data_IF_985287326756
#
_entry.id   IF_985287326756
#
_cell.length_a   1.000
_cell.length_b   1.000
_cell.length_c   1.000
_cell.angle_alpha   90.00
_cell.angle_beta   90.00
_cell.angle_gamma   90.00
#
_symmetry.space_group_name_H-M   'P 1'
#
loop_
_entity.id
_entity.type
_entity.pdbx_description
1 polymer ?
#
# COMPACT_ATOMS: atom_id res chain seq x y z
N UNK A 1 -6.69 -14.60 15.80
CA UNK A 1 -6.20 -14.06 16.79
C UNK A 1 -6.80 -13.46 17.84
N UNK A 2 -6.88 -13.36 19.03
CA UNK A 2 -7.16 -12.22 19.86
C UNK A 2 -6.73 -11.30 20.24
N UNK A 3 -6.64 -9.85 20.79
CA UNK A 3 -5.54 -9.27 21.09
C UNK A 3 -6.69 -7.99 21.68
N UNK A 4 -5.70 -7.55 22.85
CA UNK A 4 -6.68 -6.54 23.77
C UNK A 4 -7.46 -5.11 23.14
N UNK A 5 -5.74 -4.77 21.96
CA UNK A 5 -6.18 -3.82 21.15
C UNK A 5 -4.99 -4.12 20.42
N UNK A 6 -4.99 -2.76 19.47
CA UNK A 6 -4.18 -2.83 18.25
C UNK A 6 -3.00 -1.23 18.71
N UNK A 7 -1.83 -1.43 18.08
CA UNK A 7 -0.84 -0.04 18.18
C UNK A 7 -0.43 -0.19 16.77
N UNK A 8 -0.97 1.23 16.36
CA UNK A 8 -0.33 1.78 15.38
C UNK A 8 0.83 3.11 15.77
N UNK A 9 1.62 1.87 16.04
CA UNK A 9 3.28 2.96 16.79
C UNK A 9 3.91 3.11 15.48
N UNK A 10 4.08 4.91 15.31
CA UNK A 10 4.71 5.42 13.98
C UNK A 10 4.30 6.78 13.25
N UNK A 11 5.05 7.30 12.56
CA UNK A 11 4.18 8.81 11.65
C UNK A 11 2.72 9.16 11.65
N UNK A 12 2.42 10.31 11.75
CA UNK A 12 1.43 10.29 12.35
C UNK A 12 0.65 10.80 10.66
N UNK A 13 -0.77 10.95 10.10
CA UNK A 13 -1.38 11.05 9.10
C UNK A 13 -0.69 12.18 8.42
N UNK A 14 -0.11 12.24 7.47
CA UNK A 14 0.52 13.24 6.25
C UNK A 14 1.70 13.53 6.82
N UNK A 15 2.17 12.78 7.84
CA UNK A 15 3.85 13.44 7.87
C UNK A 15 4.78 12.84 7.50
N UNK A 16 4.48 11.66 6.69
CA UNK A 16 5.64 11.07 6.15
C UNK A 16 4.89 9.86 5.24
N UNK A 17 5.33 9.30 4.10
CA UNK A 17 4.93 8.43 3.28
C UNK A 17 4.35 7.07 3.97
N UNK A 18 4.91 6.36 4.86
CA UNK A 18 4.90 5.48 5.62
C UNK A 18 3.46 5.68 6.20
N UNK A 19 2.85 6.74 6.82
CA UNK A 19 1.56 7.10 7.06
C UNK A 19 0.30 6.76 6.48
N UNK A 20 0.24 6.86 5.15
CA UNK A 20 -0.60 6.58 4.74
C UNK A 20 -0.88 4.69 4.30
N UNK A 21 0.15 3.95 4.80
CA UNK A 21 -0.17 3.03 5.21
C UNK A 21 -0.59 1.91 6.33
N UNK A 22 -0.09 2.73 7.31
CA UNK A 22 -0.55 2.94 8.63
C UNK A 22 -1.80 3.49 9.12
N UNK A 23 -2.18 4.16 8.26
CA UNK A 23 -3.93 4.76 7.78
C UNK A 23 -4.67 3.42 7.57
N UNK A 24 -4.08 2.82 6.66
CA UNK A 24 -5.04 1.44 5.96
C UNK A 24 -5.48 0.43 6.56
N UNK A 25 -4.19 0.54 7.82
CA UNK A 25 -4.05 -0.72 8.71
C UNK A 25 -4.94 -0.18 10.05
N UNK A 26 -4.90 1.13 10.27
CA UNK A 26 -5.81 2.46 11.05
C UNK A 26 -7.18 1.65 10.91
N UNK A 27 -7.84 2.15 10.03
CA UNK A 27 -9.19 1.80 9.30
C UNK A 27 -9.65 0.43 8.96
N UNK A 28 -8.86 -0.50 8.47
CA UNK A 28 -9.46 -1.81 8.54
C UNK A 28 -9.34 -2.69 10.42
N UNK A 29 -8.52 -2.41 10.97
CA UNK A 29 -8.75 -2.68 12.49
C UNK A 29 -9.94 -2.51 13.19
N UNK A 30 -10.40 -1.00 13.51
CA UNK A 30 -11.21 -0.26 13.51
C UNK A 30 -12.91 -0.84 13.13
N UNK A 31 -12.77 -1.18 11.58
CA UNK A 31 -13.70 -1.97 10.91
C UNK A 31 -14.06 -3.46 11.52
N UNK A 32 -12.70 -3.96 11.94
CA UNK A 32 -12.67 -4.99 12.41
C UNK A 32 -13.10 -4.79 14.11
N UNK A 33 -13.79 -3.96 14.78
CA UNK A 33 -13.93 -3.34 16.13
C UNK A 33 -12.79 -3.66 17.11
N UNK A 34 -11.71 -3.71 17.25
CA UNK A 34 -10.37 -3.82 17.21
C UNK A 34 -10.37 -2.36 18.46
N UNK A 35 -9.98 -2.23 19.54
CA UNK A 35 -9.44 -0.64 19.87
C UNK A 35 -8.19 -0.59 19.04
N UNK A 36 -7.82 0.62 18.60
CA UNK A 36 -7.06 0.87 17.67
C UNK A 36 -6.35 2.47 18.81
N UNK A 37 -5.07 2.49 18.97
CA UNK A 37 -4.42 3.60 19.28
C UNK A 37 -3.55 3.72 18.57
N UNK A 38 -3.11 5.42 18.17
CA UNK A 38 -2.00 5.06 17.06
C UNK A 38 -1.17 6.38 18.02
N UNK A 39 -0.20 6.06 18.11
CA UNK A 39 0.74 6.68 18.82
C UNK A 39 2.31 6.76 18.33
N UNK A 40 3.33 7.24 18.57
CA UNK A 40 4.80 7.37 18.46
C UNK A 40 5.53 8.14 19.17
N UNK A 41 7.24 7.92 19.04
CA UNK A 41 7.75 8.08 20.09
C UNK A 41 7.81 9.30 21.02
N UNK A 42 6.47 10.42 20.76
CA UNK A 42 6.66 11.55 21.17
C UNK A 42 5.15 11.34 22.30
N UNK A 43 4.95 10.27 21.93
CA UNK A 43 3.36 9.86 22.59
C UNK A 43 3.27 10.03 24.40
N UNK A 44 2.49 10.30 25.01
CA UNK A 44 2.35 10.06 26.67
C UNK A 44 1.62 8.52 26.79
N UNK A 45 2.46 8.00 27.27
CA UNK A 45 2.34 6.12 27.32
C UNK A 45 2.08 5.99 28.63
N UNK A 46 2.14 6.94 30.01
CA UNK A 46 2.11 6.31 30.78
C UNK A 46 0.98 5.34 31.73
N UNK A 47 -0.27 5.34 31.10
CA UNK A 47 -1.82 5.15 31.68
C UNK A 47 -2.12 3.99 30.65
N UNK A 48 -1.40 3.82 29.69
CA UNK A 48 -1.90 2.76 28.43
C UNK A 48 -0.89 1.34 28.74
N UNK A 49 -2.02 0.56 28.99
CA UNK A 49 -2.13 -1.11 29.09
C UNK A 49 -1.75 -1.86 28.04
N UNK A 50 -0.12 -1.90 27.77
CA UNK A 50 -0.01 -2.76 26.74
C UNK A 50 -0.79 -4.54 26.83
N UNK A 51 -0.76 -4.84 27.65
CA UNK A 51 -1.05 -6.19 27.69
C UNK A 51 -1.42 -6.86 26.41
N UNK A 52 -0.63 -8.12 25.91
CA UNK A 52 -1.99 -8.65 24.79
C UNK A 52 -1.83 -7.64 23.80
N UNK A 53 -1.25 -6.97 23.35
CA UNK A 53 -1.54 -5.73 21.87
C UNK A 53 -0.46 -6.11 20.83
N UNK A 54 -1.09 -6.34 19.97
CA UNK A 54 -0.64 -6.06 18.67
C UNK A 54 0.45 -4.97 18.31
N UNK A 55 1.40 -4.51 18.12
CA UNK A 55 1.85 -3.65 17.17
C UNK A 55 2.34 -3.50 15.82
N UNK A 56 2.20 -2.59 15.58
CA UNK A 56 2.46 -2.21 13.97
C UNK A 56 3.07 -1.02 13.49
N UNK A 57 4.57 -0.93 13.51
CA UNK A 57 5.73 0.20 13.42
C UNK A 57 6.73 -0.16 12.26
N UNK A 58 7.15 1.21 11.54
CA UNK A 58 7.82 1.12 10.82
C UNK A 58 9.56 1.80 11.46
N UNK A 59 10.53 1.11 11.05
CA UNK A 59 12.06 1.24 11.55
C UNK A 59 12.00 2.79 11.97
N UNK A 60 12.22 3.48 11.15
CA UNK A 60 12.71 5.14 11.44
C UNK A 60 11.25 5.94 13.18
N UNK A 61 10.17 5.29 13.27
CA UNK A 61 9.66 5.59 14.25
C UNK A 61 9.47 4.41 15.38
N UNK A 62 10.18 3.86 15.92
CA UNK A 62 10.08 2.83 16.77
C UNK A 62 11.18 2.60 18.27
N UNK A 63 11.71 4.03 18.55
CA UNK A 63 12.68 4.35 19.42
C UNK A 63 12.43 3.68 21.21
N UNK A 64 11.11 4.25 20.95
CA UNK A 64 10.53 4.08 22.59
C UNK A 64 9.15 3.50 22.59
N UNK A 65 8.91 2.57 21.61
CA UNK A 65 8.06 1.69 21.65
C UNK A 65 8.23 0.50 22.88
N UNK A 66 7.65 0.37 23.37
CA UNK A 66 7.33 -0.88 24.66
C UNK A 66 7.23 -2.48 23.58
N UNK A 67 8.32 -2.69 24.45
CA UNK A 67 8.94 -4.77 23.82
C UNK A 67 8.72 -5.27 24.81
N UNK A 68 7.88 -6.06 24.79
CA UNK A 68 7.14 -7.25 25.81
C UNK A 68 7.02 -8.33 25.22
N UNK A 69 7.27 -9.67 26.23
CA UNK A 69 6.89 -10.69 26.05
C UNK A 69 5.20 -11.35 25.59
N UNK A 70 4.56 -10.56 26.38
CA UNK A 70 2.89 -10.75 26.03
C UNK A 70 2.13 -10.25 24.67
N UNK A 71 3.27 -9.26 23.94
CA UNK A 71 2.75 -9.01 22.66
C UNK A 71 3.15 -9.70 21.88
N UNK A 72 2.98 -8.68 20.69
CA UNK A 72 3.03 -9.25 19.11
C UNK A 72 3.37 -8.01 17.99
N UNK A 73 4.36 -7.92 17.28
CA UNK A 73 4.57 -6.89 16.13
C UNK A 73 4.75 -7.45 14.78
N UNK A 74 4.38 -6.21 14.55
CA UNK A 74 4.62 -6.25 12.62
C UNK A 74 5.67 -5.30 12.64
N UNK A 75 6.84 -5.53 11.82
CA UNK A 75 7.65 -4.61 11.67
C UNK A 75 7.85 -4.41 10.35
N UNK A 76 7.66 -3.26 9.58
CA UNK A 76 7.37 -2.74 8.43
C UNK A 76 8.94 -1.98 7.56
N UNK A 77 9.78 -2.69 6.88
CA UNK A 77 10.97 -2.23 6.32
C UNK A 77 11.98 -2.47 6.96
N UNK A 78 11.69 -3.36 8.09
CA UNK A 78 12.85 -3.10 9.16
C UNK A 78 13.92 -3.79 8.78
N UNK A 79 14.51 -4.49 7.79
CA UNK A 79 15.50 -5.35 7.31
C UNK A 79 16.22 -4.39 6.95
N UNK A 80 17.73 -5.56 6.62
CA UNK A 80 19.05 -5.07 6.47
C UNK A 80 18.79 -5.47 4.48
N UNK A 81 18.93 -4.28 3.37
CA UNK A 81 19.08 -4.59 2.41
C UNK A 81 20.97 -4.58 1.77
N UNK A 82 21.27 -5.93 1.76
CA UNK A 82 22.95 -5.62 1.64
C UNK A 82 23.50 -5.08 0.61
N UNK A 83 24.29 -4.36 0.92
CA UNK A 83 24.93 -3.25 0.47
C UNK A 83 24.21 -1.92 0.77
N UNK A 84 23.36 -1.54 1.28
CA UNK A 84 22.78 -0.25 1.16
C UNK A 84 23.02 0.46 3.04
N UNK A 85 24.39 1.22 2.97
CA UNK A 85 24.87 1.64 4.37
C UNK A 85 23.57 2.24 5.12
N UNK A 86 22.27 2.77 4.59
CA UNK A 86 21.81 3.09 5.48
C UNK A 86 20.64 2.44 6.34
N UNK A 87 20.56 1.13 6.41
CA UNK A 87 19.85 -0.51 6.88
C UNK A 87 20.84 -0.89 7.55
N UNK A 88 22.22 -0.96 7.62
CA UNK A 88 23.13 -1.54 8.11
C UNK A 88 23.27 -1.39 9.85
N UNK A 89 23.12 -0.53 10.59
CA UNK A 89 22.81 -0.65 12.02
C UNK A 89 21.15 -0.52 13.08
N UNK A 90 21.20 -1.55 13.07
CA UNK A 90 20.42 -2.15 13.90
C UNK A 90 18.93 -1.05 14.80
N UNK A 91 18.12 -0.97 13.82
CA UNK A 91 16.45 -0.75 14.31
C UNK A 91 15.86 -1.43 13.78
N UNK A 92 15.02 -2.11 13.75
CA UNK A 92 13.66 -2.70 13.63
C UNK A 92 13.84 -4.07 12.73
N UNK A 93 15.19 -4.60 12.40
CA UNK A 93 15.51 -6.24 12.03
C UNK A 93 14.97 -7.25 12.46
N UNK A 94 14.77 -8.15 11.90
CA UNK A 94 14.52 -9.52 13.11
C UNK A 94 15.81 -9.60 13.69
N UNK A 95 17.17 -9.30 13.22
CA UNK A 95 18.10 -9.72 14.02
C UNK A 95 18.28 -8.62 14.74
N UNK A 96 17.42 -7.75 14.88
CA UNK A 96 17.37 -6.41 16.47
C UNK A 96 17.40 -7.80 17.23
N UNK A 97 18.09 -7.18 18.60
CA UNK A 97 18.49 -8.13 18.95
C UNK A 97 17.02 -8.16 20.48
N UNK A 98 16.34 -6.68 20.16
CA UNK A 98 15.53 -6.71 21.32
C UNK A 98 14.07 -7.63 20.94
N UNK A 99 14.22 -8.30 19.56
CA UNK A 99 13.15 -9.00 19.24
C UNK A 99 13.56 -10.25 18.86
N UNK A 100 14.62 -10.48 18.77
CA UNK A 100 14.79 -12.12 18.71
C UNK A 100 14.04 -12.79 19.26
N UNK A 101 14.28 -12.89 20.99
CA UNK A 101 13.68 -14.05 21.50
C UNK A 101 12.10 -14.02 21.32
N UNK A 102 11.48 -13.02 21.66
CA UNK A 102 9.96 -12.71 20.72
C UNK A 102 9.49 -13.48 19.16
N UNK A 103 10.79 -13.25 18.70
CA UNK A 103 10.54 -13.91 16.91
C UNK A 103 10.77 -15.19 17.09
N UNK A 104 11.34 -15.70 18.03
CA UNK A 104 11.47 -17.39 18.53
C UNK A 104 9.97 -18.10 18.78
N UNK A 105 9.39 -17.24 19.09
CA UNK A 105 8.37 -17.61 20.06
C UNK A 105 7.08 -17.57 18.88
N UNK A 106 7.74 -16.72 17.69
CA UNK A 106 6.23 -16.45 16.85
C UNK A 106 5.66 -15.55 17.00
N UNK A 107 6.05 -14.10 17.81
CA UNK A 107 5.44 -13.33 17.88
C UNK A 107 5.75 -12.14 17.14
N UNK A 108 6.70 -12.25 16.49
CA UNK A 108 7.26 -11.13 15.48
C UNK A 108 7.19 -11.38 13.66
N UNK A 109 6.44 -10.66 13.44
CA UNK A 109 6.47 -10.46 11.59
C UNK A 109 7.42 -9.61 11.46
N UNK A 110 8.44 -9.57 10.37
CA UNK A 110 8.68 -8.61 9.79
C UNK A 110 7.58 -8.48 8.38
N UNK A 111 7.28 -7.41 7.54
CA UNK A 111 6.51 -7.37 7.22
C UNK A 111 7.28 -6.40 5.66
N UNK A 112 7.48 -7.07 4.71
CA UNK A 112 8.02 -6.05 3.36
C UNK A 112 6.99 -6.45 2.38
N UNK A 113 7.25 -4.94 1.09
CA UNK A 113 6.72 -4.97 0.05
C UNK A 113 7.13 -6.07 -0.71
N UNK A 114 6.07 -6.80 -1.51
CA UNK A 114 6.66 -7.80 -2.87
C UNK A 114 7.10 -7.21 -3.89
N UNK A 115 8.57 -7.90 -3.63
CA UNK A 115 9.21 -7.88 -4.88
C UNK A 115 9.86 -9.21 -6.06
N UNK A 116 9.63 -9.68 -7.28
CA UNK A 116 10.15 -11.08 -7.65
C UNK A 116 11.32 -11.42 -6.89
N UNK A 117 12.20 -10.65 -7.18
CA UNK A 117 14.00 -11.26 -6.62
C UNK A 117 13.81 -11.46 -4.84
N UNK A 118 12.66 -11.09 -3.89
CA UNK A 118 12.35 -11.48 -2.62
C UNK A 118 11.67 -12.79 -2.33
N UNK A 119 11.09 -12.97 -3.70
CA UNK A 119 10.45 -14.35 -2.97
C UNK A 119 10.64 -15.56 -3.82
N UNK A 120 11.94 -15.60 -4.75
CA UNK A 120 11.75 -16.63 -5.32
C UNK A 120 12.06 -17.97 -5.30
N UNK A 121 12.64 -17.95 -3.88
CA UNK A 121 12.61 -19.24 -2.91
C UNK A 121 11.83 -19.17 -1.69
N UNK A 122 10.83 -18.12 -2.00
CA UNK A 122 9.67 -18.04 -0.26
C UNK A 122 8.69 -19.30 -0.64
N UNK A 123 8.10 -19.38 0.43
CA UNK A 123 6.83 -20.28 0.87
C UNK A 123 5.72 -19.77 0.02
N UNK A 124 5.08 -19.82 -0.94
CA UNK A 124 3.89 -19.00 -1.48
C UNK A 124 2.61 -19.17 -0.85
N UNK A 125 1.94 -18.29 -0.12
CA UNK A 125 0.89 -18.05 0.54
C UNK A 125 -0.34 -18.09 -0.49
N UNK A 126 -0.45 -16.87 -1.47
CA UNK A 126 -1.50 -16.25 -2.22
C UNK A 126 -0.68 -15.65 -3.76
N UNK A 127 -1.74 -15.22 -4.36
CA UNK A 127 -0.93 -14.20 -5.66
C UNK A 127 -0.07 -13.21 -5.34
N UNK A 128 1.10 -13.29 -5.32
CA UNK A 128 1.94 -12.13 -4.86
C UNK A 128 2.37 -12.18 -3.45
N UNK A 129 1.72 -12.90 -2.51
CA UNK A 129 2.34 -13.40 -0.82
C UNK A 129 2.83 -14.05 -0.69
N UNK A 130 3.23 -14.21 0.01
CA UNK A 130 4.71 -15.07 0.02
C UNK A 130 5.44 -14.74 1.44
N UNK A 131 5.76 -16.24 2.13
CA UNK A 131 6.32 -16.03 3.46
C UNK A 131 7.88 -16.96 3.45
N UNK A 132 8.76 -16.16 4.49
CA UNK A 132 9.67 -17.10 4.61
C UNK A 132 10.24 -17.28 6.29
N UNK A 133 9.65 -18.08 6.75
CA UNK A 133 9.96 -18.71 8.47
C UNK A 133 11.10 -18.63 8.75
N UNK A 134 12.27 -18.45 8.29
CA UNK A 134 13.56 -18.27 8.50
C UNK A 134 13.85 -16.90 9.21
N UNK A 135 13.39 -16.01 8.16
CA UNK A 135 13.34 -14.68 8.77
C UNK A 135 12.54 -14.05 8.93
N UNK A 136 11.31 -15.07 9.35
CA UNK A 136 10.07 -14.63 9.96
C UNK A 136 9.31 -12.75 8.97
N UNK A 137 9.82 -13.34 7.64
CA UNK A 137 9.21 -12.31 6.46
C UNK A 137 7.50 -12.74 5.91
N UNK A 138 6.99 -11.70 6.13
CA UNK A 138 6.03 -11.74 5.20
C UNK A 138 5.85 -10.77 3.81
N UNK A 139 6.06 -11.51 2.56
CA UNK A 139 5.65 -10.62 1.20
C UNK A 139 4.66 -10.27 1.04
N UNK A 140 4.28 -9.18 0.75
CA UNK A 140 2.82 -8.79 -0.44
C UNK A 140 3.00 -6.97 -0.87
N UNK A 141 2.24 -6.80 -1.66
CA UNK A 141 1.98 -5.33 -2.28
C UNK A 141 1.37 -4.67 -1.63
N UNK A 142 1.15 -3.52 -1.69
CA UNK A 142 0.41 -2.65 -0.43
C UNK A 142 -1.30 -2.94 -0.91
N UNK A 143 -2.14 -2.03 -0.42
CA UNK A 143 -3.55 -1.96 -1.07
C UNK A 143 -4.26 -1.28 -1.31
N UNK A 144 -5.59 -0.99 -1.57
CA UNK A 144 -6.10 0.57 -0.91
C UNK A 144 -6.49 0.53 0.06
N UNK A 145 -6.69 1.68 -0.07
CA UNK A 145 -7.47 2.27 1.48
C UNK A 145 -9.15 2.12 1.88
N UNK A 146 -9.71 1.72 0.85
CA UNK A 146 -11.06 1.52 1.22
C UNK A 146 -11.45 0.48 1.46
N UNK A 147 -12.53 0.37 2.17
CA UNK A 147 -12.99 -1.09 2.68
C UNK A 147 -14.09 -1.66 1.81
N UNK A 148 -14.33 -3.10 1.62
CA UNK A 148 -15.25 -3.70 0.71
C UNK A 148 -16.38 -2.93 0.66
N UNK A 149 -17.26 -2.76 1.47
CA UNK A 149 -18.73 -1.66 1.37
C UNK A 149 -18.43 -0.31 0.80
N UNK A 150 -17.37 0.52 1.10
CA UNK A 150 -17.02 1.45 0.43
C UNK A 150 -17.09 1.44 -0.72
N UNK A 151 -15.94 0.10 -1.43
CA UNK A 151 -15.81 0.21 -3.10
C UNK A 151 -17.33 -0.04 -3.52
N UNK A 152 -18.01 -1.03 -3.01
CA UNK A 152 -19.72 -1.14 -3.51
C UNK A 152 -20.38 0.06 -3.32
N UNK A 153 -20.23 0.91 -2.68
CA UNK A 153 -20.80 2.39 -2.74
C UNK A 153 -20.64 2.90 -4.28
N UNK A 154 -19.44 2.91 -4.36
CA UNK A 154 -18.78 3.36 -5.28
C UNK A 154 -19.18 3.06 -6.93
N UNK A 155 -19.13 1.81 -6.64
CA UNK A 155 -19.33 0.46 -7.79
C UNK A 155 -20.87 1.10 -8.26
N UNK A 156 -21.62 1.43 -7.52
CA UNK A 156 -23.44 1.72 -7.65
C UNK A 156 -23.36 3.15 -8.20
N UNK A 157 -22.66 3.94 -8.17
CA UNK A 157 -22.62 5.30 -8.57
C UNK A 157 -21.28 5.65 -9.47
N UNK A 158 -20.90 4.67 -10.12
CA UNK A 158 -20.02 4.42 -11.11
C UNK A 158 -20.30 5.69 -12.30
N UNK A 159 -21.71 5.87 -12.77
CA UNK A 159 -21.84 6.41 -14.12
C UNK A 159 -22.02 8.02 -13.38
N UNK A 160 -21.82 7.99 -11.85
CA UNK A 160 -22.08 9.54 -11.27
C UNK A 160 -20.82 9.98 -11.35
N UNK A 161 -19.22 9.04 -11.67
CA UNK A 161 -17.99 9.60 -11.24
C UNK A 161 -17.97 10.61 -12.48
N UNK A 162 -17.67 11.26 -12.56
CA UNK A 162 -17.22 12.80 -13.36
C UNK A 162 -16.01 12.67 -14.07
N UNK A 163 -16.25 12.27 -15.45
CA UNK A 163 -14.90 12.35 -16.45
C UNK A 163 -14.60 13.38 -16.67
N UNK A 164 -13.86 14.49 -15.86
CA UNK A 164 -13.44 15.84 -16.73
C UNK A 164 -12.41 15.56 -18.00
N UNK A 165 -12.99 15.61 -19.10
CA UNK A 165 -11.65 15.33 -20.29
C UNK A 165 -10.50 16.28 -20.46
N UNK A 166 -10.94 17.70 -19.81
CA UNK A 166 -10.27 18.82 -20.16
C UNK A 166 -9.04 18.81 -18.88
N UNK A 167 -9.00 17.67 -17.79
CA UNK A 167 -8.05 17.27 -16.43
C UNK A 167 -7.98 15.95 -15.78
N UNK A 168 -6.55 16.43 -15.46
CA UNK A 168 -5.96 15.25 -14.89
C UNK A 168 -5.45 15.67 -13.67
N UNK A 169 -6.10 15.09 -12.69
CA UNK A 169 -5.47 15.31 -10.74
C UNK A 169 -4.57 14.15 -10.26
N UNK A 170 -3.15 14.63 -10.24
CA UNK A 170 -2.18 13.48 -9.42
C UNK A 170 -2.07 13.78 -8.21
N UNK A 171 -2.36 12.73 -7.01
CA UNK A 171 -1.82 12.80 -6.15
C UNK A 171 -0.81 12.14 -5.28
N UNK A 172 0.42 12.77 -4.96
CA UNK A 172 1.10 12.08 -4.48
C UNK A 172 2.54 12.72 -4.40
N UNK A 173 3.80 12.20 -4.72
CA UNK A 173 5.20 12.22 -4.91
C UNK A 173 5.43 11.91 -6.10
N UNK A 174 5.93 13.35 -7.07
CA UNK A 174 5.82 13.28 -8.76
C UNK A 174 7.12 12.55 -8.76
N UNK A 175 7.51 11.66 -10.22
CA UNK A 175 8.74 11.26 -10.26
C UNK A 175 9.27 11.77 -11.71
N UNK A 176 9.86 11.46 -12.58
CA UNK A 176 10.63 12.18 -13.33
C UNK A 176 10.14 11.29 -14.71
N UNK A 177 9.37 10.29 -14.82
CA UNK A 177 8.88 9.54 -15.79
C UNK A 177 7.44 10.42 -16.16
N UNK A 178 7.04 10.91 -14.99
CA UNK A 178 5.71 12.07 -15.05
C UNK A 178 6.07 12.95 -15.97
N UNK A 179 6.90 13.63 -16.20
CA UNK A 179 7.77 14.42 -17.21
C UNK A 179 7.27 14.30 -18.75
N UNK A 180 7.21 12.59 -19.32
CA UNK A 180 6.75 12.54 -20.74
C UNK A 180 5.11 12.42 -20.29
N UNK A 181 4.39 12.07 -19.35
CA UNK A 181 3.05 12.02 -19.42
C UNK A 181 2.57 13.12 -19.36
N UNK A 182 3.17 14.39 -18.82
CA UNK A 182 2.81 15.10 -18.26
C UNK A 182 2.93 15.95 -19.92
N UNK A 183 3.72 16.06 -20.79
CA UNK A 183 4.19 16.23 -22.16
C UNK A 183 3.05 16.05 -23.18
N UNK A 184 2.35 14.69 -23.10
CA UNK A 184 1.40 14.10 -23.91
C UNK A 184 0.16 14.85 -23.31
N UNK A 185 -0.44 15.46 -22.20
CA UNK A 185 -1.34 16.09 -21.79
C UNK A 185 -1.39 17.55 -22.44
N UNK A 186 0.01 18.32 -22.35
CA UNK A 186 -0.19 19.66 -22.80
C UNK A 186 -0.18 19.82 -24.08
N UNK A 187 -0.14 18.57 -24.82
CA UNK A 187 -0.16 18.40 -26.54
C UNK A 187 -1.93 18.12 -26.83
N UNK A 188 -1.87 17.79 -25.92
CA UNK A 188 -3.86 17.26 -25.84
C UNK A 188 -4.56 18.72 -25.34
N UNK A 189 -4.13 19.29 -24.95
CA UNK A 189 -4.91 20.51 -24.12
C UNK A 189 -5.33 20.30 -22.81
N UNK A 190 -5.00 19.16 -22.06
CA UNK A 190 -5.19 18.40 -20.90
C UNK A 190 -4.61 19.24 -19.99
N UNK A 191 -5.34 19.73 -18.47
CA UNK A 191 -4.43 20.64 -17.49
C UNK A 191 -3.56 19.27 -16.75
N UNK A 192 -2.92 19.09 -16.60
CA UNK A 192 -2.17 18.39 -15.65
C UNK A 192 -1.65 18.65 -13.58
N UNK A 193 -2.54 18.81 -13.08
CA UNK A 193 -2.62 18.93 -11.63
C UNK A 193 -1.72 18.42 -10.69
N UNK A 194 -0.51 18.71 -10.27
CA UNK A 194 -0.19 17.80 -9.51
C UNK A 194 -0.22 18.29 -7.69
N UNK A 195 -1.11 17.37 -6.52
CA UNK A 195 -1.38 17.74 -5.30
C UNK A 195 -0.60 16.36 -4.54
N UNK A 196 -0.58 17.01 -3.58
CA UNK A 196 -0.19 16.01 -2.43
C UNK A 196 1.50 15.69 -2.17
N UNK A 197 2.09 15.11 -1.76
CA UNK A 197 3.49 14.61 -1.73
C UNK A 197 4.34 15.62 -0.76
N UNK A 198 5.21 15.89 -1.32
CA UNK A 198 6.29 17.14 -0.43
C UNK A 198 6.13 17.89 -1.73
N UNK A 199 6.14 18.13 -2.92
CA UNK A 199 6.06 18.98 -4.14
C UNK A 199 4.80 19.61 -4.65
N UNK A 200 3.44 19.14 -4.12
CA UNK A 200 2.35 19.15 -5.21
C UNK A 200 2.12 20.62 -4.05
N UNK A 201 1.39 21.10 -4.96
CA UNK A 201 0.55 22.54 -4.48
C UNK A 201 -0.14 22.70 -3.12
N UNK A 202 -1.13 21.94 -2.74
CA UNK A 202 -1.34 21.07 -1.44
C UNK A 202 -0.79 20.04 -1.28
N UNK A 203 -0.14 20.17 0.17
CA UNK A 203 0.48 18.76 0.53
C UNK A 203 0.35 17.63 1.03
N UNK A 204 -1.09 18.05 1.75
CA UNK A 204 -2.21 17.58 2.68
C UNK A 204 -3.07 17.15 1.89
N UNK A 205 -3.72 16.03 1.50
CA UNK A 205 -5.05 15.63 0.60
C UNK A 205 -5.57 14.54 1.61
N UNK A 206 -6.65 14.98 2.19
CA UNK A 206 -7.38 13.51 2.59
C UNK A 206 -8.12 12.72 2.03
N UNK A 207 -8.32 11.55 2.78
CA UNK A 207 -8.53 10.79 1.66
C UNK A 207 -9.65 10.83 0.77
N UNK A 208 -10.81 11.26 1.05
CA UNK A 208 -12.00 11.95 0.84
C UNK A 208 -11.71 12.84 -0.39
N UNK A 209 -10.66 13.79 -0.15
CA UNK A 209 -10.20 14.75 -1.45
C UNK A 209 -9.68 13.78 -2.18
N UNK A 210 -8.86 12.81 -1.84
CA UNK A 210 -8.35 12.11 -3.05
C UNK A 210 -8.90 11.28 -3.79
N UNK A 211 -9.74 10.63 -2.90
CA UNK A 211 -11.29 10.21 -4.21
C UNK A 211 -11.71 11.06 -4.79
N UNK A 212 -12.01 12.25 -4.77
CA UNK A 212 -12.88 13.09 -5.60
C UNK A 212 -11.81 13.34 -6.30
N UNK A 213 -11.00 13.15 -6.35
CA UNK A 213 -9.76 13.99 -7.03
C UNK A 213 -9.30 13.09 -8.55
N UNK A 214 -9.61 11.98 -7.74
CA UNK A 214 -9.06 10.70 -8.74
C UNK A 214 -10.35 10.85 -9.61
N UNK A 215 -12.03 10.63 -8.87
CA UNK A 215 -12.97 10.35 -9.54
C UNK A 215 -13.12 11.34 -10.91
N UNK A 216 -12.63 12.75 -10.38
CA UNK A 216 -12.61 13.60 -11.24
C UNK A 216 -11.90 13.95 -12.68
N UNK A 217 -10.19 13.19 -12.92
CA UNK A 217 -9.41 13.28 -13.52
C UNK A 217 -10.23 12.52 -14.87
N UNK A 218 -9.33 12.98 -15.99
CA UNK A 218 -9.56 11.94 -17.30
C UNK A 218 -8.88 10.99 -17.12
N UNK A 219 -7.99 11.02 -16.75
CA UNK A 219 -6.68 9.85 -16.78
C UNK A 219 -6.04 9.51 -15.58
N UNK A 220 -6.07 8.25 -14.99
CA UNK A 220 -5.76 8.16 -13.56
C UNK A 220 -5.05 6.61 -13.60
N UNK A 221 -3.77 7.18 -13.57
CA UNK A 221 -2.70 6.40 -14.25
C UNK A 221 -1.54 5.66 -12.73
N UNK A 222 -1.33 5.07 -12.55
CA UNK A 222 -0.17 4.26 -11.70
C UNK A 222 1.66 4.19 -12.58
N UNK A 223 2.05 5.15 -12.63
CA UNK A 223 3.17 5.31 -12.98
C UNK A 223 4.88 5.13 -11.60
N UNK A 224 5.38 4.57 -12.23
CA UNK A 224 6.16 4.58 -11.19
C UNK A 224 7.90 4.65 -11.93
N UNK A 225 8.58 5.15 -11.21
CA UNK A 225 10.48 5.06 -11.40
C UNK A 225 10.56 3.83 -12.27
N UNK A 226 11.59 3.87 -13.54
CA UNK A 226 12.46 3.14 -14.05
C UNK A 226 12.84 1.73 -13.02
N UNK A 227 13.22 2.43 -12.04
CA UNK A 227 14.28 1.51 -11.03
C UNK A 227 12.75 0.68 -10.27
N UNK A 228 12.05 1.34 -9.84
CA UNK A 228 10.51 0.45 -9.07
C UNK A 228 10.43 -0.91 -10.18
N UNK A 229 9.78 0.07 -11.40
CA UNK A 229 9.18 -1.11 -12.57
C UNK A 229 10.33 -2.40 -12.73
N UNK A 230 11.63 -1.88 -12.56
CA UNK A 230 12.82 -3.11 -13.12
C UNK A 230 13.05 -3.95 -11.73
N UNK A 231 12.62 -3.50 -10.55
CA UNK A 231 12.54 -4.64 -9.57
C UNK A 231 11.01 -5.34 -8.61
N UNK A 232 10.01 -5.07 -9.79
CA UNK A 232 8.52 -4.84 -9.91
C UNK A 232 8.04 -4.79 -8.93
N UNK A 233 7.97 -3.35 -8.15
CA UNK A 233 7.71 -2.82 -7.31
C UNK A 233 6.07 -2.78 -7.32
N UNK A 234 4.94 -3.27 -6.55
CA UNK A 234 3.32 -2.83 -6.94
C UNK A 234 2.80 -2.01 -5.71
N UNK A 235 2.95 -0.24 -6.31
CA UNK A 235 2.12 0.68 -5.38
C UNK A 235 1.04 0.46 -5.50
N UNK A 236 0.76 1.16 -3.72
CA UNK A 236 -1.02 1.17 -3.68
C UNK A 236 -1.52 2.16 -4.16
N UNK A 237 -1.36 3.04 -5.14
CA UNK A 237 -1.93 3.68 -5.94
C UNK A 237 -2.78 2.97 -7.57
N UNK A 238 -2.19 1.62 -7.79
CA UNK A 238 -2.93 1.05 -8.66
C UNK A 238 -4.32 0.42 -8.21
N UNK A 239 -3.94 0.12 -7.33
CA UNK A 239 -5.34 -0.56 -6.33
C UNK A 239 -6.15 0.55 -6.27
N UNK A 240 -5.56 1.84 -5.29
CA UNK A 240 -6.26 2.78 -5.20
C UNK A 240 -7.58 3.21 -6.29
N UNK A 241 -6.35 3.45 -7.70
CA UNK A 241 -7.25 3.96 -8.70
C UNK A 241 -8.50 3.30 -9.00
N UNK A 242 -8.55 2.35 -9.02
CA UNK A 242 -9.12 0.89 -9.70
C UNK A 242 -10.66 1.12 -9.16
N UNK A 243 -10.18 1.02 -7.47
CA UNK A 243 -11.09 1.07 -6.41
C UNK A 243 -12.04 2.50 -6.48
N UNK A 244 -11.57 3.17 -6.81
CA UNK A 244 -12.04 4.69 -6.73
C UNK A 244 -12.95 4.76 -8.23
N UNK A 245 -12.99 3.81 -8.61
CA UNK A 245 -13.50 3.74 -9.75
C UNK A 245 -13.27 4.32 -11.18
N UNK A 246 -11.91 4.42 -11.18
CA UNK A 246 -11.29 4.27 -12.71
C UNK A 246 -10.81 3.33 -13.25
N UNK A 247 -10.46 3.35 -15.30
CA UNK A 247 -9.59 2.24 -15.33
C UNK A 247 -8.38 1.90 -14.82
N UNK A 248 -7.40 1.11 -15.06
CA UNK A 248 -6.31 0.50 -14.96
C UNK A 248 -5.45 0.67 -15.66
N UNK A 249 -4.19 1.97 -15.37
CA UNK A 249 -3.55 2.05 -16.46
C UNK A 249 -1.85 1.99 -15.87
N UNK A 250 -0.85 2.05 -16.04
CA UNK A 250 0.36 1.37 -15.70
C UNK A 250 1.55 1.37 -16.63
N UNK A 251 2.67 1.80 -16.17
CA UNK A 251 4.14 1.58 -16.68
C UNK A 251 5.34 0.17 -16.36
N UNK A 252 3.96 -0.58 -15.19
CA UNK A 252 5.19 -1.59 -15.07
C UNK A 252 4.22 -2.92 -15.44
N UNK A 253 5.38 -4.12 -15.96
CA UNK A 253 5.12 -5.18 -16.31
C UNK A 253 4.20 -6.04 -15.63
N UNK A 254 5.09 -5.92 -14.28
CA UNK A 254 4.52 -6.63 -12.71
C UNK A 254 3.02 -6.36 -12.67
N UNK A 255 2.55 -5.07 -12.82
CA UNK A 255 1.41 -4.68 -12.18
C UNK A 255 0.15 -4.88 -13.05
N UNK A 256 0.67 -5.27 -14.06
CA UNK A 256 -0.17 -5.64 -15.86
C UNK A 256 -0.67 -7.03 -15.29
N UNK A 257 0.52 -7.62 -15.38
CA UNK A 257 0.64 -9.40 -14.61
C UNK A 257 -0.09 -9.64 -13.44
N UNK A 258 -0.08 -8.55 -12.42
CA UNK A 258 -1.14 -8.82 -11.57
C UNK A 258 -2.53 -8.91 -11.76
N UNK A 259 -3.10 -8.42 -12.86
CA UNK A 259 -4.61 -8.50 -12.64
C UNK A 259 -4.54 -8.66 -14.19
N UNK A 260 -4.02 -9.51 -14.59
CA UNK A 260 -4.34 -11.07 -15.31
C UNK A 260 -4.54 -10.46 -17.14
N UNK A 261 -3.53 -9.65 -16.61
CA UNK A 261 -3.08 -8.67 -18.20
C UNK A 261 -5.04 -7.72 -18.52
N UNK A 262 -5.49 -7.24 -17.60
CA UNK A 262 -6.57 -6.90 -17.87
C UNK A 262 -6.72 -5.46 -17.62
N UNK A 263 -5.66 -4.87 -17.26
CA UNK A 263 -5.60 -3.46 -17.55
C UNK A 263 -4.21 -3.08 -18.72
N UNK A 264 -4.29 -1.89 -18.35
CA UNK A 264 -3.47 -1.34 -19.97
C UNK A 264 -1.49 -1.25 -19.65
N UNK A 265 -1.10 -1.81 -19.99
CA UNK A 265 0.17 -1.40 -19.79
C UNK A 265 1.21 -0.65 -21.08
N UNK A 266 1.82 0.16 -20.61
CA UNK A 266 2.51 0.77 -21.90
C UNK A 266 4.51 1.27 -20.75
N UNK A 267 5.26 0.89 -21.21
CA UNK A 267 6.60 0.96 -20.36
C UNK A 267 6.90 2.77 -20.73
N UNK A 268 6.24 3.36 -22.20
CA UNK A 268 6.65 4.38 -22.23
C UNK A 268 5.29 5.43 -21.51
N UNK A 269 5.42 6.17 -20.54
CA UNK A 269 4.38 7.16 -20.01
C UNK A 269 3.83 8.12 -21.29
N UNK A 270 4.41 8.48 -22.37
CA UNK A 270 3.71 9.40 -23.01
C UNK A 270 2.97 8.68 -24.04
N UNK A 271 3.18 7.65 -24.48
CA UNK A 271 2.80 6.36 -25.19
C UNK A 271 1.13 5.57 -24.29
N UNK A 272 1.20 5.61 -22.78
CA UNK A 272 0.36 5.57 -21.85
C UNK A 272 -0.38 6.24 -22.20
N UNK A 273 -0.49 7.37 -21.91
CA UNK A 273 -1.21 8.30 -22.56
C UNK A 273 -2.37 8.46 -22.97
N UNK A 274 -1.79 7.83 -24.50
CA UNK A 274 -2.80 7.87 -26.36
C UNK A 274 -3.33 6.11 -25.83
N UNK A 275 -2.77 5.55 -25.47
CA UNK A 275 -3.23 4.28 -25.13
C UNK A 275 -4.65 4.83 -23.75
N UNK A 276 -4.60 5.12 -23.01
CA UNK A 276 -5.42 5.57 -22.14
C UNK A 276 -6.95 6.51 -22.81
N UNK A 277 -6.21 7.07 -23.42
CA UNK A 277 -6.76 8.14 -24.40
C UNK A 277 -8.01 7.32 -25.13
N UNK A 278 -6.98 6.44 -26.05
CA UNK A 278 -8.02 5.68 -26.98
C UNK A 278 -8.66 4.71 -26.36
N UNK A 279 -8.35 3.83 -25.50
CA UNK A 279 -9.72 3.10 -24.33
C UNK A 279 -10.46 3.87 -23.81
N UNK A 280 -10.62 5.30 -23.16
CA UNK A 280 -11.67 6.05 -22.94
C UNK A 280 -12.75 6.19 -23.75
N UNK A 281 -12.02 6.97 -25.06
CA UNK A 281 -12.83 7.48 -25.69
C UNK A 281 -13.50 6.38 -26.87
N UNK A 282 -12.86 5.71 -27.61
CA UNK A 282 -12.99 4.44 -27.94
C UNK A 282 -13.46 3.02 -27.94
N UNK A 283 -12.83 2.73 -26.28
CA UNK A 283 -12.92 1.31 -25.56
C UNK A 283 -13.74 1.21 -24.29
N UNK A 284 -14.51 2.37 -24.24
CA UNK A 284 -14.87 2.32 -22.64
C UNK A 284 -15.30 1.32 -22.65
N UNK A 285 -15.30 0.62 -21.44
CA UNK A 285 -16.11 -0.52 -21.03
C UNK A 285 -16.24 -0.55 -19.54
N UNK A 286 -17.72 -0.12 -19.06
CA UNK A 286 -18.26 -0.05 -17.64
C UNK A 286 -18.20 -1.46 -16.77
N UNK A 287 -18.82 -2.66 -17.53
CA UNK A 287 -18.53 -4.38 -16.79
C UNK A 287 -16.88 -4.16 -16.38
N UNK A 288 -16.63 -3.97 -17.66
CA UNK A 288 -14.58 -4.53 -16.95
C UNK A 288 -14.01 -2.98 -16.11
N UNK A 289 -14.40 -2.25 -16.08
CA UNK A 289 -13.97 -1.33 -14.59
C UNK A 289 -14.85 -2.54 -13.28
N UNK A 290 -16.04 -2.40 -13.09
CA UNK A 290 -16.25 -3.22 -11.94
C UNK A 290 -15.81 -4.47 -12.02
N UNK A 291 -15.31 -5.29 -12.91
CA UNK A 291 -14.56 -6.67 -12.30
C UNK A 291 -13.42 -6.16 -12.01
N UNK A 292 -12.48 -5.12 -12.61
CA UNK A 292 -11.44 -4.61 -12.19
C UNK A 292 -11.21 -4.36 -10.59
N UNK A 293 -12.28 -3.32 -10.19
CA UNK A 293 -13.35 -2.90 -8.70
C UNK A 293 -13.14 -4.17 -8.02
N UNK A 294 -14.01 -5.19 -8.67
CA UNK A 294 -14.02 -6.73 -7.65
C UNK A 294 -12.85 -7.36 -7.01
N UNK A 295 -11.74 -7.42 -8.22
CA UNK A 295 -10.75 -7.67 -7.85
C UNK A 295 -9.68 -7.56 -6.82
N UNK A 296 -10.45 -5.82 -6.65
CA UNK A 296 -8.79 -4.69 -5.46
C UNK A 296 -10.02 -4.84 -4.48
N UNK A 297 -11.37 -5.40 -4.27
CA UNK A 297 -12.44 -5.52 -3.16
C UNK A 297 -12.21 -6.71 -2.83
N UNK A 298 -12.09 -7.77 -3.53
CA UNK A 298 -11.48 -8.86 -3.05
C UNK A 298 -10.41 -9.76 -2.27
N UNK A 299 -9.52 -9.44 -2.78
CA UNK A 299 -7.90 -9.53 -3.33
C UNK A 299 -6.92 -8.52 -2.50
N UNK A 300 -7.21 -7.30 -2.22
CA UNK A 300 -5.83 -5.81 -2.16
C UNK A 300 -6.71 -4.85 -1.49
N UNK A 301 -7.32 -5.54 -0.24
CA UNK A 301 -7.41 -4.24 0.67
C UNK A 301 -6.64 -4.74 1.88
N UNK A 302 -7.15 -3.65 3.40
CA UNK A 302 -6.19 -4.15 4.23
C UNK A 302 -6.80 -5.22 5.06
N UNK A 303 -7.93 -5.28 5.30
CA UNK A 303 -8.71 -6.70 5.35
C UNK A 303 -7.63 -7.79 4.56
N UNK A 304 -7.41 -8.05 3.34
CA UNK A 304 -6.63 -9.09 3.43
C UNK A 304 -5.61 -9.04 3.85
N UNK A 305 -5.00 -7.73 4.39
CA UNK A 305 -3.69 -7.88 4.32
C UNK A 305 -3.38 -8.39 6.09
N UNK A 306 -4.64 -7.82 6.74
CA UNK A 306 -4.48 -8.34 7.89
C UNK A 306 -4.82 -9.87 8.20
N UNK A 307 -6.01 -10.32 7.08
CA UNK A 307 -5.82 -11.75 7.19
C UNK A 307 -4.59 -12.47 6.78
N UNK A 308 -3.68 -12.50 5.72
CA UNK A 308 -2.55 -12.84 5.88
C UNK A 308 -1.36 -12.61 6.69
N UNK A 309 -1.37 -11.68 7.34
CA UNK A 309 -0.87 -11.25 8.82
C UNK A 309 -1.09 -12.36 9.39
N UNK A 310 -2.52 -12.48 9.89
CA UNK A 310 -2.83 -13.48 11.18
C UNK A 310 -2.72 -15.14 11.00
N UNK A 311 -2.81 -15.34 9.47
CA UNK A 311 -2.77 -16.85 8.91
C UNK A 311 -0.56 -16.75 9.08
N UNK A 312 0.18 -15.85 8.86
CA UNK A 312 1.39 -16.02 9.04
C UNK A 312 1.81 -16.23 10.39
N UNK A 313 1.24 -15.43 11.49
CA UNK A 313 1.35 -15.44 12.65
C UNK A 313 1.16 -17.02 12.93
N UNK A 314 -0.34 -17.81 12.72
CA UNK A 314 -0.87 -18.96 13.18
C UNK A 314 0.74 -20.15 12.55
N UNK A 315 1.26 -19.51 11.25
CA UNK A 315 2.28 -20.41 10.79
C UNK A 315 3.46 -20.64 11.75
N UNK A 316 4.22 -19.49 12.18
CA UNK A 316 4.77 -19.01 13.51
C UNK A 316 4.63 -19.88 14.45
N UNK A 317 4.04 -19.46 15.06
CA UNK A 317 3.39 -19.99 16.35
C UNK A 317 3.16 -21.74 16.30
N UNK A 318 3.09 -22.24 15.11
CA UNK A 318 2.84 -24.10 14.85
C UNK A 318 4.56 -24.51 14.76
N UNK A 319 4.85 -23.24 14.39
CA UNK A 319 6.53 -23.93 14.02
C UNK A 319 7.35 -23.70 15.08
N UNK A 320 7.34 -22.79 16.19
CA UNK A 320 7.69 -22.38 17.29
C UNK A 320 7.85 -23.41 18.71
N UNK A 321 6.85 -24.43 18.81
CA UNK A 321 6.67 -25.71 19.03
C UNK A 321 7.66 -26.43 19.05
#
# INVERSE_FOLDING_TARGET
MNFNQIIIWGHKLHTHTHSYIHNGFFIAFKYLKYNVLWLDDNSNITNIDFTNSLFISEHQVCKKMPIRIDCFYILHNSFVDPGKAYYKRNAGTWEDIRFKSLAEKGNVINMQVYRPKFVENKTKMEDYVYYDISTYTLYFPWATDLLPHEINKIQKNLDLINNNKQRINFVGTIVDEWKQFKKACIENNISFIHLGGYKGRKRNISSSDNIRLIQESYIAPSIQRKQQCDVGYIPCRIFKNISYGKMGFTNSKIVYELFDKKIIYNPCPYKLFYDAKNWIENKYDKEHILHLMNIVKTKHTYLNRINNIFSFFTILRNTAK
#
